data_IF_787920956284
#
_entry.id   IF_787920956284
#
_cell.length_a   1.000
_cell.length_b   1.000
_cell.length_c   1.000
_cell.angle_alpha   90.00
_cell.angle_beta   90.00
_cell.angle_gamma   90.00
#
_symmetry.space_group_name_H-M   'P 1'
#
loop_
_entity.id
_entity.type
_entity.pdbx_description
1 polymer ?
#
# COMPACT_ATOMS: atom_id res chain seq x y z
N UNK A 1 -23.76 -24.55 3.98
CA UNK A 1 -23.55 -25.07 5.15
C UNK A 1 -23.24 -23.76 6.18
N UNK A 2 -24.37 -23.81 7.31
CA UNK A 2 -25.05 -22.62 7.77
C UNK A 2 -23.59 -22.63 9.04
N UNK A 3 -22.68 -21.65 8.87
CA UNK A 3 -21.62 -21.88 9.94
C UNK A 3 -22.71 -21.49 11.81
N UNK A 4 -22.24 -21.87 12.41
CA UNK A 4 -22.91 -21.91 13.74
C UNK A 4 -22.22 -20.91 14.32
N UNK A 5 -23.09 -19.75 13.97
CA UNK A 5 -22.32 -18.58 14.84
C UNK A 5 -22.13 -18.49 16.63
N UNK A 6 -21.10 -18.72 17.01
CA UNK A 6 -20.59 -18.62 18.43
C UNK A 6 -21.25 -17.55 19.18
N UNK A 7 -21.48 -18.35 19.95
CA UNK A 7 -22.60 -17.00 20.99
C UNK A 7 -22.19 -15.89 21.70
N UNK A 8 -22.69 -14.49 21.52
CA UNK A 8 -21.94 -13.31 22.00
C UNK A 8 -21.43 -13.78 23.49
N UNK A 9 -20.46 -13.09 23.41
CA UNK A 9 -19.30 -12.98 24.59
C UNK A 9 -19.91 -11.24 25.46
N UNK A 10 -20.73 -10.77 24.70
CA UNK A 10 -21.77 -9.95 25.30
C UNK A 10 -22.83 -9.54 25.33
N UNK A 11 -24.08 -9.14 26.05
CA UNK A 11 -25.47 -9.18 26.10
C UNK A 11 -25.47 -7.43 25.50
N UNK A 12 -26.55 -7.60 24.58
CA UNK A 12 -27.28 -6.60 24.42
C UNK A 12 -27.89 -5.49 25.72
N UNK A 13 -27.90 -4.01 25.43
CA UNK A 13 -27.90 -3.77 27.15
C UNK A 13 -27.10 -3.69 28.44
N UNK A 14 -26.15 -5.00 28.27
CA UNK A 14 -25.03 -4.99 29.53
C UNK A 14 -24.14 -3.74 29.46
N UNK A 15 -24.27 -3.21 30.94
CA UNK A 15 -23.17 -2.01 31.42
C UNK A 15 -21.62 -3.29 31.46
N UNK A 16 -20.70 -2.70 30.42
CA UNK A 16 -19.17 -3.20 30.72
C UNK A 16 -18.39 -2.36 32.00
N UNK A 17 -18.23 -2.17 32.60
CA UNK A 17 -17.46 -1.48 33.69
C UNK A 17 -15.60 -1.58 33.60
N UNK A 18 -14.94 -0.34 33.23
CA UNK A 18 -13.45 -1.12 33.39
C UNK A 18 -13.38 -0.63 34.53
N UNK A 19 -12.32 -1.65 34.58
CA UNK A 19 -11.83 -1.70 36.30
C UNK A 19 -10.75 -0.91 36.85
N UNK A 20 -9.73 -0.11 36.09
CA UNK A 20 -8.63 1.12 36.08
C UNK A 20 -9.52 2.37 35.81
N UNK A 21 -10.12 2.04 35.04
CA UNK A 21 -10.67 3.72 34.54
C UNK A 21 -12.45 3.90 35.16
N UNK A 22 -12.71 3.09 35.77
CA UNK A 22 -14.29 3.39 36.00
C UNK A 22 -15.41 3.61 34.96
N UNK A 23 -14.89 3.82 33.75
CA UNK A 23 -15.77 4.11 32.55
C UNK A 23 -16.74 3.04 32.12
N UNK A 24 -18.22 3.41 32.10
CA UNK A 24 -19.35 2.65 32.24
C UNK A 24 -19.41 2.57 30.29
N UNK A 25 -19.85 1.25 29.96
CA UNK A 25 -20.21 1.31 28.90
C UNK A 25 -21.32 0.41 28.45
N UNK A 26 -22.95 1.00 28.07
CA UNK A 26 -23.76 -0.11 27.62
C UNK A 26 -23.42 -0.67 26.35
N UNK A 27 -23.70 -1.84 26.17
CA UNK A 27 -23.36 -2.51 24.91
C UNK A 27 -24.57 -2.25 24.36
N UNK A 28 -24.61 -1.81 23.05
CA UNK A 28 -25.56 -1.86 21.93
C UNK A 28 -26.22 -3.08 21.27
N UNK A 29 -25.03 -3.90 20.25
CA UNK A 29 -25.65 -4.58 19.34
C UNK A 29 -23.60 -5.25 18.54
N UNK A 30 -23.97 -6.35 18.40
CA UNK A 30 -22.52 -6.84 18.01
C UNK A 30 -22.79 -6.10 16.32
N UNK A 31 -21.36 -5.73 15.78
CA UNK A 31 -20.93 -5.11 14.84
C UNK A 31 -20.38 -6.13 13.78
N UNK A 32 -19.65 -6.98 14.57
CA UNK A 32 -18.75 -7.98 13.55
C UNK A 32 -18.07 -9.41 14.38
N UNK A 33 -17.78 -10.23 13.87
CA UNK A 33 -17.16 -11.31 14.49
C UNK A 33 -15.42 -11.99 13.90
N UNK A 34 -14.81 -12.15 14.17
CA UNK A 34 -13.47 -12.90 13.46
C UNK A 34 -12.72 -13.69 14.18
N UNK A 35 -11.58 -14.14 13.85
CA UNK A 35 -10.35 -15.29 15.00
C UNK A 35 -10.00 -14.18 15.97
N UNK A 36 -10.01 -12.82 16.02
CA UNK A 36 -9.60 -11.97 17.05
C UNK A 36 -10.79 -11.60 18.36
N UNK A 37 -12.20 -12.17 17.79
CA UNK A 37 -12.45 -11.65 19.06
C UNK A 37 -14.30 -11.32 18.47
N UNK A 38 -14.97 -10.67 19.40
CA UNK A 38 -15.95 -10.16 18.84
C UNK A 38 -16.12 -8.61 18.94
N UNK A 39 -16.64 -7.53 18.41
CA UNK A 39 -16.80 -6.05 18.07
C UNK A 39 -18.53 -5.82 18.17
N UNK A 40 -18.39 -5.08 19.33
CA UNK A 40 -19.79 -4.21 19.91
C UNK A 40 -19.95 -3.07 19.60
N UNK A 41 -20.75 -2.19 19.31
CA UNK A 41 -21.34 -1.02 19.38
C UNK A 41 -21.33 -0.50 20.94
N UNK A 42 -21.17 0.21 21.84
CA UNK A 42 -21.24 0.89 22.63
C UNK A 42 -21.79 2.61 22.78
N UNK A 43 -22.35 2.41 23.77
CA UNK A 43 -22.70 3.88 24.42
C UNK A 43 -21.62 3.87 25.68
N UNK A 44 -21.02 4.81 25.76
CA UNK A 44 -20.46 5.46 26.78
C UNK A 44 -21.31 6.15 27.62
N UNK A 45 -21.35 5.88 29.05
CA UNK A 45 -22.38 6.29 30.21
C UNK A 45 -21.38 7.57 30.74
N UNK A 46 -22.44 8.47 31.39
CA UNK A 46 -21.93 9.63 31.84
C UNK A 46 -21.31 10.59 31.37
N UNK A 47 -20.36 11.47 32.17
CA UNK A 47 -19.32 12.44 31.16
C UNK A 47 -18.18 12.09 30.83
N UNK A 48 -17.48 12.66 29.98
CA UNK A 48 -15.69 12.29 29.49
C UNK A 48 -15.10 12.87 28.64
N UNK A 49 -14.33 14.11 29.44
CA UNK A 49 -13.67 15.01 28.15
C UNK A 49 -12.59 14.39 27.33
N UNK A 50 -12.19 12.65 27.31
CA UNK A 50 -11.32 11.50 26.70
C UNK A 50 -12.08 10.83 25.84
N UNK A 51 -12.87 9.87 25.83
CA UNK A 51 -14.09 8.96 25.17
C UNK A 51 -15.13 9.61 24.93
N UNK A 52 -15.46 9.52 24.16
CA UNK A 52 -16.83 9.82 22.88
C UNK A 52 -17.94 9.00 23.33
N UNK A 53 -19.03 9.44 23.82
CA UNK A 53 -20.58 9.05 23.83
C UNK A 53 -20.47 7.38 22.98
N UNK A 54 -20.18 7.60 21.58
CA UNK A 54 -20.29 6.34 21.14
C UNK A 54 -18.81 5.70 20.77
N UNK A 55 -18.81 4.47 20.93
CA UNK A 55 -17.64 4.12 20.99
C UNK A 55 -17.86 2.44 20.52
N UNK A 56 -16.90 1.58 20.21
CA UNK A 56 -16.48 -0.15 20.16
C UNK A 56 -15.83 -0.33 21.11
N UNK A 57 -16.44 -1.51 21.81
CA UNK A 57 -15.72 -3.03 22.40
C UNK A 57 -15.84 -3.84 21.61
N UNK A 58 -14.15 -3.73 21.56
CA UNK A 58 -13.57 -5.32 21.30
C UNK A 58 -13.92 -6.55 22.36
N UNK A 59 -13.96 -7.56 22.41
CA UNK A 59 -13.84 -8.49 22.78
C UNK A 59 -13.31 -9.52 22.57
N UNK A 60 -12.24 -9.97 23.52
CA UNK A 60 -11.70 -11.37 22.83
C UNK A 60 -11.08 -12.97 24.34
N UNK A 61 -11.44 -13.58 23.91
CA UNK A 61 -11.21 -14.96 24.75
C UNK A 61 -9.57 -15.09 25.16
N UNK A 62 -8.46 -14.46 23.92
CA UNK A 62 -7.26 -14.82 23.63
C UNK A 62 -6.46 -13.63 23.75
N UNK A 63 -5.30 -13.97 25.07
CA UNK A 63 -4.64 -12.34 25.52
C UNK A 63 -3.78 -11.70 24.22
N UNK A 64 -3.30 -12.85 23.44
CA UNK A 64 -1.74 -13.16 22.43
C UNK A 64 -2.33 -11.81 21.61
N UNK A 65 -3.39 -11.44 20.89
CA UNK A 65 -4.04 -10.32 19.56
C UNK A 65 -4.29 -9.20 20.49
N UNK A 66 -4.71 -9.41 21.23
CA UNK A 66 -5.32 -8.15 22.61
C UNK A 66 -3.90 -7.54 22.91
N UNK A 67 -3.56 -8.05 23.62
CA UNK A 67 -2.02 -7.21 23.82
C UNK A 67 -0.85 -6.27 23.00
N UNK A 68 -0.48 -7.29 21.49
CA UNK A 68 -0.72 -6.38 20.41
C UNK A 68 -1.34 -5.22 20.06
N UNK A 69 -2.52 -5.16 19.87
CA UNK A 69 -3.53 -4.26 20.10
C UNK A 69 -3.37 -3.49 21.07
N UNK A 70 -3.11 -3.38 22.34
CA UNK A 70 -3.12 -2.85 23.67
C UNK A 70 -2.02 -1.92 23.41
N UNK A 71 -0.94 -2.58 22.90
CA UNK A 71 0.70 -1.73 22.60
C UNK A 71 0.57 -1.03 21.72
N UNK A 72 0.17 -1.31 20.15
CA UNK A 72 0.45 -0.75 19.03
C UNK A 72 -0.68 0.65 19.59
N UNK A 73 -2.19 0.29 19.72
CA UNK A 73 -3.06 1.68 20.19
C UNK A 73 -2.23 2.74 21.11
N UNK A 74 -1.35 1.90 22.37
CA UNK A 74 -0.81 3.06 23.05
C UNK A 74 0.64 3.89 22.08
N UNK A 75 1.27 3.09 21.08
CA UNK A 75 2.08 3.64 20.81
C UNK A 75 1.72 4.25 19.42
N UNK A 76 0.86 4.26 19.19
CA UNK A 76 -0.14 4.96 18.16
C UNK A 76 -0.76 6.39 18.93
N UNK A 77 -1.23 6.01 19.72
CA UNK A 77 -2.10 7.08 20.67
C UNK A 77 -1.74 8.50 20.00
N UNK A 78 -3.03 8.94 19.77
CA UNK A 78 -2.99 10.64 19.52
C UNK A 78 -2.71 10.77 17.43
N UNK A 79 -2.30 9.61 17.20
CA UNK A 79 -2.17 9.64 15.71
C UNK A 79 -3.92 9.77 14.66
N UNK A 80 -3.83 11.12 13.80
CA UNK A 80 -4.82 11.37 13.14
C UNK A 80 -5.19 10.04 12.01
N UNK A 81 -4.76 9.19 12.05
CA UNK A 81 -4.55 8.30 10.93
C UNK A 81 -4.83 6.51 11.48
N UNK A 82 -4.62 6.61 12.81
CA UNK A 82 -4.71 5.00 13.38
C UNK A 82 -6.42 5.48 14.53
N UNK A 83 -6.87 4.19 14.38
CA UNK A 83 -8.53 4.03 15.44
C UNK A 83 -7.75 4.18 16.68
N UNK A 84 -8.28 5.18 17.79
CA UNK A 84 -7.46 4.98 18.67
C UNK A 84 -8.58 4.02 19.60
N UNK A 85 -6.95 3.71 20.96
CA UNK A 85 -7.62 2.62 21.79
C UNK A 85 -8.10 3.69 22.99
N UNK A 86 -9.01 4.05 23.74
CA UNK A 86 -9.19 4.62 24.50
C UNK A 86 -9.37 3.69 25.89
N UNK A 87 -9.50 2.28 26.06
CA UNK A 87 -9.09 1.74 26.84
C UNK A 87 -8.78 0.47 26.84
N UNK A 88 -8.11 -0.70 28.17
CA UNK A 88 -7.98 -1.84 27.73
C UNK A 88 -8.21 -2.48 29.07
N UNK A 89 -8.94 -3.73 29.38
CA UNK A 89 -9.14 -4.16 30.62
C UNK A 89 -9.55 -5.46 30.38
N UNK A 90 -9.56 -6.60 31.49
CA UNK A 90 -9.96 -8.01 31.43
C UNK A 90 -11.54 -7.61 32.18
N UNK A 91 -12.13 -8.48 31.80
CA UNK A 91 -13.57 -8.50 32.20
C UNK A 91 -13.67 -10.02 32.61
N UNK A 92 -14.21 -10.42 33.80
CA UNK A 92 -14.57 -11.75 34.34
C UNK A 92 -16.14 -12.01 33.88
N UNK A 93 -16.28 -13.02 33.49
CA UNK A 93 -17.62 -13.47 33.07
C UNK A 93 -17.75 -14.70 33.20
N UNK A 94 -18.79 -15.54 33.59
CA UNK A 94 -18.99 -17.21 33.89
C UNK A 94 -17.39 -17.83 34.28
N UNK A 95 -16.92 -17.68 34.80
CA UNK A 95 -15.34 -18.19 35.26
C UNK A 95 -14.16 -17.96 34.69
N UNK A 96 -14.68 -17.07 33.13
CA UNK A 96 -13.33 -16.70 32.20
C UNK A 96 -13.34 -15.49 32.04
N UNK A 97 -11.63 -14.82 31.66
CA UNK A 97 -11.28 -13.88 31.29
C UNK A 97 -11.50 -13.47 30.12
N UNK A 98 -12.41 -12.15 29.79
CA UNK A 98 -12.02 -12.20 28.40
C UNK A 98 -11.43 -10.55 28.48
N UNK A 99 -11.05 -10.65 27.24
CA UNK A 99 -9.85 -8.86 26.92
C UNK A 99 -10.51 -8.12 26.32
N UNK A 100 -10.76 -6.86 26.90
CA UNK A 100 -11.76 -5.90 26.19
C UNK A 100 -10.72 -4.45 25.38
N UNK A 101 -11.10 -4.03 24.35
CA UNK A 101 -10.49 -2.66 24.00
C UNK A 101 -11.36 -1.68 23.74
N UNK A 102 -11.40 -0.33 24.33
CA UNK A 102 -12.46 0.50 24.02
C UNK A 102 -12.03 1.22 22.87
N UNK A 103 -12.72 1.27 21.91
CA UNK A 103 -12.41 1.78 20.37
C UNK A 103 -12.99 3.25 20.12
N UNK A 104 -12.17 3.75 18.82
CA UNK A 104 -12.96 4.86 18.39
C UNK A 104 -14.01 3.94 17.25
N UNK A 105 -15.16 4.24 17.25
CA UNK A 105 -16.01 4.28 16.30
C UNK A 105 -15.98 4.89 15.01
N UNK A 106 -15.68 4.06 13.83
CA UNK A 106 -16.30 4.19 12.53
C UNK A 106 -17.31 4.07 11.97
N UNK A 107 -17.99 5.38 11.59
CA UNK A 107 -19.61 5.41 11.79
C UNK A 107 -19.74 4.47 10.08
N UNK A 108 -18.85 4.69 9.73
CA UNK A 108 -18.96 4.12 7.80
C UNK A 108 -18.55 2.60 7.76
N UNK A 109 -18.24 2.48 8.83
CA UNK A 109 -17.38 0.59 8.71
C UNK A 109 -16.23 0.67 8.05
N UNK A 110 -16.11 -0.45 7.71
CA UNK A 110 -14.29 -0.74 7.22
C UNK A 110 -14.40 -0.41 5.70
N UNK A 111 -13.46 -0.30 4.64
CA UNK A 111 -12.89 0.13 3.68
C UNK A 111 -14.05 -0.43 2.63
N UNK A 112 -14.00 -1.92 2.40
CA UNK A 112 -14.11 -3.00 1.89
C UNK A 112 -15.79 -2.69 1.87
N UNK A 113 -16.93 -2.59 3.01
CA UNK A 113 -17.94 -2.32 2.98
C UNK A 113 -18.22 -1.45 2.44
N UNK A 114 -17.89 -0.13 2.70
CA UNK A 114 -17.91 1.37 2.13
C UNK A 114 -17.73 1.83 0.40
N UNK A 115 -16.71 0.62 0.25
CA UNK A 115 -16.60 0.88 -1.81
C UNK A 115 -17.83 0.09 -2.14
N UNK A 116 -17.79 -1.08 -1.58
CA UNK A 116 -18.76 -1.94 -1.89
C UNK A 116 -20.04 -1.12 -2.13
N UNK A 117 -20.91 -0.81 -1.00
CA UNK A 117 -21.98 0.31 -0.85
C UNK A 117 -22.01 1.21 -1.85
N UNK A 118 -20.70 1.94 -2.14
CA UNK A 118 -20.62 3.32 -2.98
C UNK A 118 -20.60 2.88 -4.38
N UNK A 119 -20.23 2.06 -4.91
CA UNK A 119 -19.98 1.30 -6.52
C UNK A 119 -18.92 1.84 -7.07
N UNK A 120 -18.37 3.30 -6.52
CA UNK A 120 -18.10 4.43 -7.05
C UNK A 120 -16.51 4.54 -6.91
N UNK A 121 -15.47 4.69 -7.28
CA UNK A 121 -14.08 5.08 -7.32
C UNK A 121 -13.86 6.64 -6.32
N UNK A 122 -12.68 6.32 -6.06
CA UNK A 122 -12.50 7.63 -5.14
C UNK A 122 -11.74 8.60 -6.29
N UNK A 123 -11.44 10.12 -6.24
CA UNK A 123 -10.60 11.22 -6.88
C UNK A 123 -9.04 10.19 -7.27
N UNK A 124 -8.40 10.90 -7.88
CA UNK A 124 -7.16 10.88 -7.03
C UNK A 124 -6.52 12.01 -5.98
N UNK A 125 -7.20 12.60 -5.86
CA UNK A 125 -6.47 13.83 -5.05
C UNK A 125 -7.32 13.10 -3.55
N UNK A 126 -8.24 12.83 -3.69
CA UNK A 126 -8.69 11.56 -1.96
C UNK A 126 -7.75 10.73 -2.13
N UNK A 127 -7.66 9.56 -3.03
CA UNK A 127 -7.13 8.59 -2.83
C UNK A 127 -5.46 8.62 -2.27
N UNK A 128 -4.55 9.83 -3.38
CA UNK A 128 -3.37 10.16 -2.73
C UNK A 128 -3.24 10.57 -1.34
N UNK A 129 -4.06 11.50 -0.71
CA UNK A 129 -4.08 12.30 0.45
C UNK A 129 -4.29 11.34 1.79
N UNK A 130 -5.47 10.13 1.15
CA UNK A 130 -5.77 9.26 2.51
C UNK A 130 -4.75 7.95 2.11
N UNK A 131 -4.33 7.57 1.36
CA UNK A 131 -3.03 6.73 1.24
C UNK A 131 -1.43 7.38 1.84
N UNK A 132 -1.51 8.74 1.18
CA UNK A 132 -0.66 9.01 2.17
C UNK A 132 -0.34 9.00 3.72
N UNK A 133 -1.71 9.26 4.21
CA UNK A 133 -2.17 9.65 5.90
C UNK A 133 -1.71 8.02 6.29
N UNK A 134 -2.54 7.25 5.80
CA UNK A 134 -1.80 5.89 6.18
C UNK A 134 -0.11 5.29 6.46
N UNK A 135 0.14 5.48 5.38
CA UNK A 135 1.43 5.67 5.33
C UNK A 135 2.72 6.42 5.74
N UNK A 136 1.58 7.64 6.34
CA UNK A 136 2.64 7.78 8.02
C UNK A 136 2.43 6.73 9.09
N UNK A 137 1.67 6.23 9.45
CA UNK A 137 1.75 5.21 10.28
C UNK A 137 2.50 4.25 9.93
N UNK A 138 2.36 3.96 8.98
CA UNK A 138 3.35 2.59 8.52
C UNK A 138 4.54 2.79 8.74
N UNK A 139 5.18 4.19 8.13
CA UNK A 139 6.53 4.82 8.43
C UNK A 139 6.80 4.78 9.56
N UNK A 140 5.86 4.87 10.70
CA UNK A 140 6.47 5.20 12.46
C UNK A 140 6.32 3.36 12.48
N UNK A 141 5.27 2.90 12.01
CA UNK A 141 5.96 1.68 12.28
C UNK A 141 7.25 0.80 11.67
N UNK A 142 7.78 0.89 10.78
CA UNK A 142 8.77 0.50 9.78
C UNK A 142 9.80 1.37 10.58
N UNK A 143 10.13 2.29 10.73
CA UNK A 143 11.32 3.42 11.84
C UNK A 143 11.66 2.36 12.76
N UNK A 144 10.50 1.96 13.98
CA UNK A 144 10.34 0.83 14.70
C UNK A 144 10.55 -0.16 14.88
N UNK A 145 11.40 -0.82 13.35
CA UNK A 145 11.49 -2.40 12.69
C UNK A 145 10.10 -2.85 12.95
N UNK A 146 8.89 -2.73 12.79
CA UNK A 146 7.86 -3.19 13.26
C UNK A 146 7.15 -3.21 11.74
N UNK A 147 6.72 -4.58 11.98
CA UNK A 147 5.65 -4.51 10.31
C UNK A 147 4.38 -5.03 10.37
N UNK A 148 3.29 -4.24 9.61
CA UNK A 148 1.94 -4.41 9.72
C UNK A 148 1.41 -6.18 9.19
N UNK A 149 1.83 -6.36 8.35
CA UNK A 149 1.43 -7.47 7.60
C UNK A 149 0.24 -7.69 7.11
N UNK A 150 -1.07 -7.13 7.45
CA UNK A 150 -2.25 -7.60 7.50
C UNK A 150 -2.89 -6.17 7.08
N UNK A 151 -2.27 -5.73 6.18
CA UNK A 151 -3.23 -4.16 5.35
C UNK A 151 -3.74 -4.57 4.61
N UNK A 152 -5.27 -4.48 4.71
CA UNK A 152 -6.17 -4.76 3.80
C UNK A 152 -7.89 -3.74 4.09
N UNK A 153 -8.06 -3.83 3.27
CA UNK A 153 -9.84 -3.03 3.12
C UNK A 153 -10.74 -3.31 4.03
N UNK A 154 -10.28 -4.46 5.10
CA UNK A 154 -11.16 -5.14 6.30
C UNK A 154 -10.55 -4.31 7.34
N UNK A 155 -8.91 -4.10 7.39
CA UNK A 155 -8.91 -3.07 8.62
C UNK A 155 -8.42 -2.06 8.41
N UNK A 156 -9.09 -1.13 7.76
CA UNK A 156 -8.99 0.29 7.36
C UNK A 156 -10.27 0.41 7.26
N UNK A 157 -10.70 1.54 8.30
CA UNK A 157 -11.85 2.29 8.59
C UNK A 157 -12.33 3.86 7.61
N UNK A 158 -13.27 3.97 7.66
CA UNK A 158 -13.89 5.05 7.08
C UNK A 158 -14.41 6.05 7.72
N UNK A 159 -13.71 7.12 8.81
CA UNK A 159 -14.38 8.18 8.99
C UNK A 159 -14.94 9.06 8.61
N UNK A 160 -15.32 10.01 9.35
CA UNK A 160 -16.12 11.23 9.05
C UNK A 160 -15.17 11.93 8.11
N UNK A 161 -16.22 12.57 7.09
CA UNK A 161 -14.60 13.54 5.86
C UNK A 161 -14.19 12.77 4.62
N UNK A 162 -14.57 11.19 5.18
CA UNK A 162 -13.50 10.17 4.04
C UNK A 162 -12.19 9.99 4.38
N UNK A 163 -12.17 9.73 5.64
CA UNK A 163 -10.75 9.87 6.60
C UNK A 163 -10.57 8.10 6.84
N UNK A 164 -9.56 8.03 6.14
CA UNK A 164 -8.85 6.68 6.27
C UNK A 164 -8.13 6.30 7.58
N UNK A 165 -8.44 5.62 8.43
CA UNK A 165 -7.78 5.26 9.40
C UNK A 165 -7.39 3.91 9.78
N UNK A 166 -6.39 3.44 10.00
CA UNK A 166 -5.82 2.20 10.33
C UNK A 166 -5.96 1.71 11.70
N UNK A 167 -6.51 0.30 11.24
CA UNK A 167 -7.26 -0.47 12.81
C UNK A 167 -6.37 -2.13 12.70
N UNK A 168 -6.67 -2.71 13.82
CA UNK A 168 -6.60 -4.13 13.94
C UNK A 168 -4.99 -4.24 13.51
N UNK A 169 -4.41 -3.90 14.92
CA UNK A 169 -2.98 -4.68 15.36
C UNK A 169 -3.27 -5.78 15.91
N UNK A 170 -3.70 -6.82 15.89
CA UNK A 170 -3.81 -8.03 16.48
C UNK A 170 -2.19 -9.01 15.77
N UNK A 171 -2.15 -8.36 14.61
CA UNK A 171 -1.13 -9.68 13.66
C UNK A 171 0.39 -8.53 13.64
N UNK A 172 0.44 -7.37 13.86
CA UNK A 172 1.75 -6.51 14.16
C UNK A 172 2.70 -7.53 14.54
N UNK A 173 4.13 -7.34 13.95
CA UNK A 173 5.07 -7.92 14.44
C UNK A 173 6.36 -7.52 14.36
N UNK A 174 7.47 -7.18 15.98
CA UNK A 174 8.35 -6.71 15.68
C UNK A 174 9.48 -7.59 14.96
N UNK A 175 10.06 -7.17 13.89
CA UNK A 175 11.12 -7.36 13.44
C UNK A 175 12.59 -8.13 14.30
N UNK A 176 12.37 -9.54 14.32
CA UNK A 176 13.60 -9.34 15.01
C UNK A 176 15.28 -9.92 14.60
N UNK A 177 15.25 -9.38 13.02
CA UNK A 177 16.36 -9.42 12.33
C UNK A 177 16.38 -8.69 10.86
N UNK A 178 16.84 -7.71 10.56
CA UNK A 178 17.03 -6.88 9.24
C UNK A 178 16.80 -8.16 8.05
N UNK A 179 16.64 -9.15 7.65
CA UNK A 179 16.40 -10.15 6.70
C UNK A 179 14.93 -10.20 7.03
N UNK A 180 13.78 -10.03 7.70
CA UNK A 180 12.53 -9.75 7.62
C UNK A 180 11.69 -11.38 8.34
N UNK A 181 10.26 -11.43 8.46
CA UNK A 181 9.44 -12.10 9.48
C UNK A 181 8.61 -13.11 8.17
N UNK A 182 8.91 -14.64 8.69
CA UNK A 182 8.43 -15.88 7.85
C UNK A 182 6.94 -15.60 8.16
N UNK A 183 6.34 -15.71 6.78
CA UNK A 183 4.65 -15.67 6.67
C UNK A 183 4.36 -17.19 6.85
N UNK A 184 3.14 -16.98 7.82
CA UNK A 184 2.62 -18.09 8.47
C UNK A 184 1.08 -18.28 8.06
N UNK A 185 0.36 -17.21 8.02
CA UNK A 185 -1.38 -16.77 7.54
C UNK A 185 -1.24 -15.66 6.85
N UNK A 186 -1.73 -15.38 5.73
CA UNK A 186 -1.55 -14.36 5.19
C UNK A 186 -2.95 -14.23 4.26
N UNK A 187 -3.79 -12.90 4.10
CA UNK A 187 -4.46 -12.76 2.99
C UNK A 187 -4.63 -12.72 1.95
N UNK A 188 -4.61 -13.34 1.16
CA UNK A 188 -4.53 -13.94 -0.37
C UNK A 188 -4.66 -13.12 -1.38
N UNK A 189 -5.87 -12.17 -0.58
CA UNK A 189 -6.24 -10.94 -1.48
C UNK A 189 -5.33 -9.85 -2.00
N UNK A 190 -4.48 -9.57 -0.73
CA UNK A 190 -3.51 -8.74 -0.51
C UNK A 190 -2.03 -9.22 -0.01
N UNK A 191 -1.51 -10.63 -0.34
CA UNK A 191 -0.21 -10.86 -0.23
C UNK A 191 0.08 -10.81 -1.56
N UNK A 192 1.66 -10.76 -1.71
CA UNK A 192 2.46 -10.81 -2.24
C UNK A 192 2.36 -12.38 -3.06
N UNK A 193 2.05 -12.59 -4.50
CA UNK A 193 1.90 -14.07 -5.37
C UNK A 193 3.36 -14.52 -4.68
N UNK A 194 4.62 -14.02 -4.38
CA UNK A 194 6.09 -14.88 -4.11
C UNK A 194 6.22 -14.61 -2.53
N UNK A 195 5.43 -14.88 -1.48
CA UNK A 195 5.29 -14.82 -0.41
C UNK A 195 4.46 -16.04 -0.46
N UNK A 196 3.11 -15.97 -1.28
CA UNK A 196 2.24 -17.40 -0.81
C UNK A 196 2.92 -18.33 -1.90
N UNK A 197 3.48 -18.01 -2.87
CA UNK A 197 4.65 -19.28 -3.42
C UNK A 197 5.63 -19.90 -2.70
N UNK A 198 5.90 -19.41 -1.44
CA UNK A 198 7.19 -19.45 -0.67
C UNK A 198 8.44 -18.95 -1.19
N UNK A 199 8.62 -18.42 -2.77
CA UNK A 199 9.83 -17.68 -3.29
C UNK A 199 10.29 -17.23 -2.64
N UNK A 200 9.67 -15.73 -1.73
CA UNK A 200 10.27 -15.30 -0.92
C UNK A 200 9.63 -15.36 0.78
N UNK A 201 10.34 -16.32 1.28
CA UNK A 201 9.41 -16.73 2.80
C UNK A 201 9.75 -15.67 4.00
N UNK A 202 10.55 -14.47 3.41
CA UNK A 202 10.62 -13.30 4.33
C UNK A 202 9.79 -12.29 4.14
N UNK A 203 8.79 -11.68 4.87
CA UNK A 203 8.12 -10.50 4.58
C UNK A 203 9.14 -9.36 5.33
N UNK A 204 9.15 -8.29 4.09
CA UNK A 204 9.59 -6.72 4.64
C UNK A 204 8.56 -5.55 4.77
N UNK A 205 9.43 -5.16 4.76
CA UNK A 205 8.64 -3.19 4.55
C UNK A 205 8.24 -3.09 3.09
N UNK A 206 8.59 -3.57 2.01
CA UNK A 206 8.08 -3.62 0.78
C UNK A 206 7.37 -4.22 0.72
N UNK A 207 6.91 -5.57 1.31
CA UNK A 207 5.53 -6.15 1.11
C UNK A 207 4.08 -5.68 1.83
N UNK A 208 4.61 -4.55 2.95
CA UNK A 208 3.33 -3.88 3.52
C UNK A 208 2.77 -2.91 2.00
N UNK A 209 4.15 -2.15 1.82
CA UNK A 209 4.04 -1.36 -0.23
C UNK A 209 3.28 -2.00 -0.96
N UNK A 210 3.30 -2.94 -0.82
CA UNK A 210 2.54 -3.83 -1.71
C UNK A 210 1.03 -4.18 -1.37
N UNK A 211 0.59 -3.97 -0.42
CA UNK A 211 -0.64 -4.16 0.57
C UNK A 211 -1.20 -2.54 0.26
N UNK A 212 -0.51 -1.89 0.77
CA UNK A 212 -1.03 -0.12 0.60
C UNK A 212 -1.10 -0.13 -1.19
N UNK A 213 -0.65 -0.44 -1.97
CA UNK A 213 -0.45 -0.54 -3.74
C UNK A 213 -1.72 -0.87 -3.99
N UNK A 214 -2.20 -2.36 -3.92
CA UNK A 214 -3.41 -3.09 -3.76
C UNK A 214 -4.48 -2.03 -3.32
N UNK A 215 -4.41 -1.18 -2.64
CA UNK A 215 -5.24 -0.77 -1.41
C UNK A 215 -5.67 0.66 -2.39
N UNK A 216 -4.29 1.32 -2.70
CA UNK A 216 -4.75 2.75 -3.96
C UNK A 216 -4.83 2.18 -4.82
N UNK A 217 -4.78 1.15 -5.29
CA UNK A 217 -5.71 0.79 -7.35
C UNK A 217 -6.94 0.45 -6.39
N UNK A 218 -7.19 -0.35 -5.10
CA UNK A 218 -8.94 -0.66 -5.00
C UNK A 218 -9.49 0.41 -5.07
N UNK A 219 -8.64 1.91 -4.31
CA UNK A 219 -9.51 2.81 -4.06
C UNK A 219 -10.20 3.88 -5.16
N UNK A 220 -8.90 3.61 -6.28
CA UNK A 220 -9.42 4.21 -7.97
C UNK A 220 -10.47 3.34 -8.56
N UNK A 221 -9.96 2.03 -8.54
CA UNK A 221 -11.35 1.32 -9.08
C UNK A 221 -12.54 1.46 -8.68
N UNK A 222 -12.68 1.74 -7.43
CA UNK A 222 -13.98 1.38 -6.35
C UNK A 222 -14.79 -0.08 -5.94
N UNK A 223 -13.77 -0.77 -5.99
CA UNK A 223 -13.92 -2.03 -5.34
C UNK A 223 -12.77 -2.62 -4.92
N UNK A 224 -12.95 -3.41 -3.83
CA UNK A 224 -12.26 -4.03 -3.05
C UNK A 224 -12.13 -5.41 -2.71
N UNK A 225 -13.22 -6.22 -3.71
CA UNK A 225 -13.47 -7.60 -3.10
C UNK A 225 -12.66 -8.34 -4.32
N UNK A 226 -12.09 -7.87 -5.44
CA UNK A 226 -10.93 -8.37 -6.27
C UNK A 226 -9.39 -7.84 -6.28
N UNK A 227 -8.47 -8.17 -6.15
CA UNK A 227 -7.07 -8.40 -6.08
C UNK A 227 -6.93 -7.07 -7.72
N UNK A 228 -6.15 -6.13 -7.09
CA UNK A 228 -5.59 -5.64 -8.73
C UNK A 228 -4.46 -6.07 -9.02
N UNK A 229 -4.59 -6.94 -10.60
CA UNK A 229 -3.18 -7.22 -11.24
C UNK A 229 -2.25 -6.13 -11.95
N UNK A 230 -1.45 -6.82 -12.70
CA UNK A 230 -0.61 -5.48 -13.35
C UNK A 230 -1.06 -4.80 -14.66
N UNK A 231 -2.02 -5.92 -15.19
CA UNK A 231 -2.72 -5.96 -16.32
C UNK A 231 -3.86 -4.66 -15.86
N UNK A 232 -4.81 -5.14 -15.16
CA UNK A 232 -6.05 -3.98 -14.67
C UNK A 232 -5.32 -2.76 -14.52
N UNK A 233 -4.23 -2.29 -14.13
CA UNK A 233 -3.45 -0.66 -13.96
C UNK A 233 -3.87 0.34 -15.38
N UNK A 234 -3.63 -0.31 -16.42
CA UNK A 234 -3.94 0.74 -17.62
C UNK A 234 -5.50 0.87 -17.72
N UNK A 235 -6.43 -0.03 -16.95
CA UNK A 235 -7.75 0.71 -17.70
C UNK A 235 -8.34 1.73 -15.97
N UNK A 236 -7.12 1.65 -14.67
CA UNK A 236 -7.83 2.35 -13.87
C UNK A 236 -8.06 3.88 -14.39
N UNK A 237 -8.91 4.78 -14.23
CA UNK A 237 -9.45 6.48 -14.28
C UNK A 237 -8.80 7.11 -13.38
N UNK A 238 -7.12 6.92 -13.82
CA UNK A 238 -6.12 7.66 -12.87
C UNK A 238 -5.16 8.50 -14.33
N UNK A 239 -4.40 9.10 -13.33
CA UNK A 239 -2.97 9.83 -14.37
C UNK A 239 -2.30 8.59 -14.35
N UNK A 240 -0.97 8.38 -15.75
CA UNK A 240 -0.15 7.67 -15.74
C UNK A 240 0.75 7.74 -14.66
N UNK A 241 1.32 8.98 -13.87
CA UNK A 241 1.72 8.86 -13.08
C UNK A 241 1.23 7.89 -11.63
N UNK A 242 0.08 7.89 -11.24
CA UNK A 242 -0.93 7.10 -10.52
C UNK A 242 -0.77 5.76 -10.59
N UNK A 243 -0.61 5.35 -12.06
CA UNK A 243 -0.87 3.94 -12.48
C UNK A 243 0.59 3.83 -12.36
N UNK A 244 1.83 4.25 -12.71
CA UNK A 244 2.98 3.89 -12.38
C UNK A 244 3.93 3.35 -11.21
N UNK A 245 2.87 4.53 -10.00
CA UNK A 245 3.29 4.12 -8.85
C UNK A 245 2.19 2.60 -8.40
N UNK A 246 1.02 2.81 -8.54
CA UNK A 246 0.39 1.14 -8.52
C UNK A 246 1.39 0.21 -9.13
N UNK A 247 1.54 0.30 -9.98
CA UNK A 247 2.65 -0.50 -11.03
C UNK A 247 3.64 -0.94 -10.28
N UNK A 248 4.32 -0.07 -9.64
CA UNK A 248 5.71 -0.31 -9.04
C UNK A 248 5.44 -1.02 -7.52
N UNK A 249 4.60 -0.59 -7.26
CA UNK A 249 3.69 -1.23 -5.46
C UNK A 249 3.50 -2.80 -5.57
N UNK A 250 2.81 -3.07 -6.80
CA UNK A 250 2.39 -4.60 -7.27
C UNK A 250 2.81 -5.41 -8.00
N UNK A 251 4.24 -4.59 -8.83
CA UNK A 251 4.67 -5.46 -9.45
C UNK A 251 5.62 -6.16 -9.29
N UNK A 252 6.82 -6.25 -9.40
CA UNK A 252 8.14 -6.91 -9.50
C UNK A 252 8.75 -6.42 -8.14
N UNK A 253 8.58 -7.45 -7.02
CA UNK A 253 9.46 -7.07 -5.41
C UNK A 253 10.40 -5.97 -5.15
N UNK A 254 11.69 -6.52 -6.08
CA UNK A 254 12.95 -5.76 -6.31
C UNK A 254 12.71 -4.21 -6.78
N UNK A 255 11.76 -4.04 -7.06
CA UNK A 255 11.04 -2.73 -7.99
C UNK A 255 10.57 -1.60 -6.91
N UNK A 256 9.72 -2.33 -5.88
CA UNK A 256 8.88 -1.98 -5.16
C UNK A 256 9.62 -0.60 -4.41
N UNK A 257 8.99 -0.11 -3.54
CA UNK A 257 9.51 1.06 -2.48
C UNK A 257 9.75 0.64 -1.89
N UNK A 258 10.86 0.74 -1.43
CA UNK A 258 11.46 0.15 0.07
C UNK A 258 10.94 0.29 1.42
N UNK A 259 10.19 1.28 0.74
CA UNK A 259 9.85 1.82 2.80
C UNK A 259 8.58 2.92 2.32
N UNK A 260 7.48 3.19 3.13
CA UNK A 260 6.55 4.09 3.57
C UNK A 260 6.89 5.23 2.99
N UNK A 261 7.82 5.64 3.64
CA UNK A 261 8.34 7.45 2.90
C UNK A 261 9.25 7.79 1.52
N UNK A 262 9.44 6.37 0.88
CA UNK A 262 9.70 6.15 -0.35
C UNK A 262 8.28 6.22 -1.30
N UNK A 263 7.23 5.65 -0.66
CA UNK A 263 5.87 5.61 -1.18
C UNK A 263 5.76 7.05 -1.21
N UNK A 264 5.38 7.69 -0.04
CA UNK A 264 4.91 8.75 0.10
C UNK A 264 5.75 10.04 -0.86
N UNK A 265 6.73 9.95 -0.50
CA UNK A 265 7.35 10.91 -1.55
C UNK A 265 6.70 10.67 -3.42
N UNK A 266 6.70 9.63 -3.25
CA UNK A 266 6.36 9.09 -5.05
C UNK A 266 4.95 9.70 -5.30
N UNK A 267 4.07 9.92 -4.19
CA UNK A 267 2.47 10.32 -4.07
C UNK A 267 2.63 11.82 -4.05
N UNK A 268 3.42 12.43 -3.78
CA UNK A 268 3.65 13.99 -3.57
C UNK A 268 4.06 14.82 -4.64
N UNK A 269 4.95 13.45 -5.26
CA UNK A 269 6.19 14.37 -6.27
C UNK A 269 6.29 13.81 -7.40
N UNK A 270 5.79 14.00 -8.32
CA UNK A 270 5.45 13.25 -9.80
C UNK A 270 7.01 13.31 -10.79
N UNK A 271 7.64 12.51 -10.74
CA UNK A 271 9.27 12.38 -11.53
C UNK A 271 9.78 13.28 -12.71
N UNK A 272 10.67 14.41 -12.49
CA UNK A 272 10.75 15.21 -13.40
C UNK A 272 10.49 14.24 -14.99
N UNK A 273 9.72 15.13 -16.21
CA UNK A 273 9.44 15.21 -17.22
C UNK A 273 11.20 14.34 -17.89
N UNK A 274 10.84 13.22 -18.44
CA UNK A 274 11.98 13.05 -19.57
C UNK A 274 12.18 14.02 -20.64
N UNK A 275 13.24 15.06 -20.19
CA UNK A 275 13.20 15.95 -21.35
C UNK A 275 14.36 15.47 -21.89
N UNK A 276 14.40 15.34 -23.74
CA UNK A 276 15.50 14.99 -24.33
C UNK A 276 16.68 15.85 -24.10
N UNK A 277 18.02 15.45 -24.24
CA UNK A 277 18.82 15.93 -24.04
C UNK A 277 19.41 15.95 -24.98
N UNK A 278 20.88 16.83 -25.30
CA UNK A 278 22.03 17.47 -26.41
C UNK A 278 23.05 16.27 -26.09
N UNK A 279 23.40 15.36 -27.39
CA UNK A 279 24.39 14.78 -27.43
C UNK A 279 25.31 14.86 -28.42
N UNK A 280 26.47 14.69 -28.74
CA UNK A 280 27.65 14.58 -29.88
C UNK A 280 27.65 13.81 -30.45
N UNK A 281 28.02 12.58 -29.75
CA UNK A 281 28.40 11.29 -30.58
C UNK A 281 27.61 10.00 -29.26
N UNK A 282 28.26 8.70 -29.99
CA UNK A 282 27.20 7.88 -29.75
C UNK A 282 28.39 7.03 -29.42
N UNK A 283 29.77 7.22 -29.21
CA UNK A 283 31.13 6.49 -29.21
C UNK A 283 31.20 6.28 -28.05
N UNK A 284 31.50 5.00 -27.30
CA UNK A 284 31.45 4.55 -25.75
C UNK A 284 30.09 4.34 -24.82
N UNK A 285 29.30 5.03 -25.68
CA UNK A 285 27.95 5.16 -25.05
C UNK A 285 27.37 4.18 -24.61
N UNK A 286 26.34 3.17 -23.19
CA UNK A 286 25.67 2.53 -23.33
C UNK A 286 24.11 2.47 -23.51
N UNK A 287 23.94 1.91 -24.72
CA UNK A 287 22.34 2.69 -25.20
C UNK A 287 21.51 1.34 -24.94
N UNK A 288 20.28 1.93 -24.42
CA UNK A 288 18.71 1.26 -25.06
C UNK A 288 17.66 1.87 -25.43
N UNK A 289 17.08 0.91 -26.24
CA UNK A 289 15.53 1.81 -26.81
C UNK A 289 14.51 1.57 -26.14
N UNK A 290 13.60 2.57 -26.50
CA UNK A 290 12.11 2.11 -25.92
C UNK A 290 11.08 2.88 -26.34
N UNK A 291 10.33 2.67 -26.62
CA UNK A 291 8.73 2.89 -27.40
C UNK A 291 8.76 2.35 -29.05
N UNK A 292 7.88 2.03 -29.84
CA UNK A 292 7.95 2.17 -31.40
C UNK A 292 8.54 3.05 -31.78
N UNK A 293 9.64 2.16 -32.54
CA UNK A 293 10.74 2.70 -33.63
C UNK A 293 10.17 3.03 -35.12
N UNK A 294 10.49 3.81 -35.99
CA UNK A 294 9.76 4.24 -36.83
C UNK A 294 10.56 3.35 -38.05
N UNK A 295 11.92 2.57 -37.50
CA UNK A 295 12.61 1.27 -38.34
C UNK A 295 12.85 0.36 -37.57
N UNK A 296 12.96 -0.90 -37.89
CA UNK A 296 13.01 -2.46 -37.32
C UNK A 296 14.38 -2.11 -36.45
N UNK A 297 14.14 -2.41 -35.18
CA UNK A 297 14.59 -2.42 -34.05
C UNK A 297 16.14 -3.21 -34.47
N UNK A 298 16.33 -4.11 -35.15
CA UNK A 298 18.08 -4.74 -35.48
C UNK A 298 18.21 -3.85 -36.37
N UNK A 299 17.93 -2.64 -37.20
CA UNK A 299 18.24 -1.84 -38.28
C UNK A 299 19.22 -0.91 -37.25
N UNK A 300 18.08 0.05 -36.22
CA UNK A 300 18.78 0.29 -35.57
C UNK A 300 19.48 0.01 -34.41
N UNK A 301 19.88 -1.32 -33.94
CA UNK A 301 20.56 -1.43 -32.96
C UNK A 301 22.06 -1.55 -33.83
N UNK A 302 22.16 -1.97 -34.66
CA UNK A 302 23.20 -2.36 -36.29
C UNK A 302 23.92 -0.75 -36.63
N UNK A 303 22.87 -0.14 -36.65
CA UNK A 303 23.53 1.49 -36.54
C UNK A 303 24.52 1.97 -35.64
N UNK A 304 23.51 2.06 -34.11
CA UNK A 304 24.34 2.62 -33.24
C UNK A 304 25.41 1.98 -32.80
N UNK A 305 25.76 0.05 -32.96
CA UNK A 305 26.90 -0.30 -32.43
C UNK A 305 28.15 0.71 -33.73
N UNK A 306 27.70 0.26 -35.15
CA UNK A 306 28.73 1.30 -36.10
C UNK A 306 29.04 2.54 -35.50
N UNK A 307 28.20 3.17 -35.31
CA UNK A 307 28.47 4.87 -34.29
C UNK A 307 29.29 4.61 -32.87
N UNK A 308 29.45 3.31 -32.64
CA UNK A 308 30.39 2.90 -31.46
C UNK A 308 29.75 3.03 -30.18
N UNK A 309 28.47 2.59 -30.17
CA UNK A 309 27.85 2.41 -28.83
C UNK A 309 27.32 1.15 -28.62
N UNK A 310 27.28 0.90 -27.42
CA UNK A 310 27.33 -0.34 -26.55
C UNK A 310 25.77 -0.86 -25.73
N UNK A 311 25.26 -1.60 -27.19
CA UNK A 311 23.65 -1.69 -26.82
C UNK A 311 23.13 -2.80 -26.11
N UNK A 312 22.25 -2.01 -24.73
CA UNK A 312 21.56 -3.25 -23.94
C UNK A 312 20.06 -3.67 -24.14
N UNK A 313 19.96 -4.50 -23.78
CA UNK A 313 18.55 -4.95 -24.06
C UNK A 313 17.15 -3.94 -23.75
N UNK A 314 17.65 -3.10 -22.39
CA UNK A 314 16.81 -2.54 -21.66
C UNK A 314 18.19 -1.43 -20.69
N UNK A 315 17.11 -0.41 -20.09
CA UNK A 315 17.66 0.19 -19.06
C UNK A 315 18.56 -0.63 -17.82
N UNK A 316 19.78 0.11 -17.83
CA UNK A 316 20.35 -1.11 -16.67
C UNK A 316 21.50 0.35 -15.73
N UNK A 317 22.25 -0.28 -14.82
CA UNK A 317 23.02 1.13 -14.06
C UNK A 317 24.20 1.77 -14.81
N UNK A 318 24.35 1.14 -15.86
CA UNK A 318 25.24 1.31 -16.63
C UNK A 318 24.96 2.28 -17.73
N UNK A 319 23.44 2.29 -17.73
CA UNK A 319 22.94 2.79 -19.01
C UNK A 319 23.00 4.52 -19.30
N UNK A 320 24.04 5.18 -20.40
CA UNK A 320 24.12 6.48 -20.35
C UNK A 320 23.18 7.18 -20.95
N UNK A 321 22.37 6.41 -22.12
CA UNK A 321 21.31 7.14 -23.06
C UNK A 321 20.20 6.30 -23.89
N UNK A 322 19.24 6.75 -23.18
CA UNK A 322 17.96 6.11 -24.42
C UNK A 322 17.07 6.39 -24.78
N UNK A 323 17.03 5.91 -26.25
CA UNK A 323 16.81 6.37 -27.53
C UNK A 323 14.89 5.80 -27.27
N UNK A 324 14.02 6.91 -27.12
CA UNK A 324 12.49 6.93 -27.24
C UNK A 324 12.03 7.24 -28.57
N UNK A 325 11.48 6.12 -28.99
CA UNK A 325 10.46 6.28 -29.94
C UNK A 325 9.00 6.56 -30.07
N UNK A 326 7.94 6.60 -30.94
CA UNK A 326 7.05 6.94 -30.32
C UNK A 326 6.15 5.51 -29.21
N UNK A 327 5.41 6.79 -28.06
CA UNK A 327 4.52 5.97 -26.98
C UNK A 327 3.77 4.88 -27.61
N UNK A 328 3.85 3.55 -26.99
CA UNK A 328 3.04 2.19 -27.15
C UNK A 328 2.00 2.55 -26.62
N UNK A 329 0.59 2.79 -26.96
CA UNK A 329 -0.74 2.95 -26.12
C UNK A 329 -1.04 1.81 -25.34
N UNK A 330 -0.50 0.77 -25.36
CA UNK A 330 -0.66 -0.77 -25.20
C UNK A 330 -0.08 -0.64 -23.57
N UNK A 331 0.56 0.09 -23.37
CA UNK A 331 1.44 -0.10 -22.22
C UNK A 331 0.96 -0.23 -20.77
N UNK A 332 1.63 -0.87 -19.95
CA UNK A 332 1.01 -1.38 -17.97
C UNK A 332 0.71 -0.13 -18.02
N UNK A 333 1.21 1.24 -17.92
CA UNK A 333 0.81 2.57 -17.01
C UNK A 333 0.82 3.80 -18.28
N UNK A 334 0.01 3.52 -19.29
CA UNK A 334 -0.87 4.52 -19.55
C UNK A 334 0.03 4.68 -20.86
N UNK A 335 0.32 6.06 -21.46
CA UNK A 335 1.24 6.70 -22.68
C UNK A 335 2.60 6.77 -22.03
N UNK A 336 3.02 7.10 -21.32
CA UNK A 336 4.04 7.40 -20.97
C UNK A 336 4.76 6.30 -19.70
N UNK A 337 4.20 5.55 -19.63
CA UNK A 337 4.15 4.57 -18.64
C UNK A 337 4.60 3.00 -18.94
N UNK A 338 5.47 3.08 -20.00
CA UNK A 338 6.09 1.59 -20.27
C UNK A 338 7.50 0.86 -18.91
N UNK A 339 7.43 -0.21 -19.10
CA UNK A 339 8.53 -1.06 -17.94
C UNK A 339 9.75 -0.33 -18.47
N UNK A 340 10.60 0.34 -19.43
CA UNK A 340 11.88 0.54 -19.87
C UNK A 340 11.47 1.96 -19.28
N UNK A 341 10.78 3.00 -19.39
CA UNK A 341 10.56 4.27 -18.78
C UNK A 341 10.48 4.25 -17.82
N UNK A 342 9.34 3.75 -17.19
CA UNK A 342 9.31 3.78 -15.50
C UNK A 342 10.91 3.26 -14.91
N UNK A 343 11.52 2.42 -15.24
CA UNK A 343 13.01 2.07 -15.11
C UNK A 343 13.90 2.92 -14.98
N UNK A 344 13.90 3.66 -16.45
CA UNK A 344 14.93 4.98 -16.42
C UNK A 344 14.83 6.02 -15.67
N UNK A 345 13.30 6.29 -15.12
CA UNK A 345 12.46 7.49 -14.07
C UNK A 345 13.60 6.70 -12.65
N UNK A 346 13.19 5.86 -12.54
CA UNK A 346 13.60 5.16 -11.31
C UNK A 346 15.73 5.24 -10.97
N UNK A 347 16.00 4.55 -12.10
CA UNK A 347 17.34 4.98 -12.13
C UNK A 347 17.79 6.64 -11.82
N UNK A 348 17.61 7.52 -12.81
CA UNK A 348 17.49 8.88 -12.57
C UNK A 348 17.57 9.40 -10.97
N UNK A 349 16.32 8.63 -10.50
CA UNK A 349 15.92 9.42 -9.18
C UNK A 349 17.09 8.30 -7.84
N UNK A 350 17.80 7.20 -8.43
CA UNK A 350 18.94 7.05 -7.73
C UNK A 350 20.20 7.59 -8.11
N UNK A 351 20.15 8.77 -8.78
CA UNK A 351 21.31 9.63 -9.46
C UNK A 351 21.90 9.47 -10.38
N UNK A 352 21.78 8.49 -11.39
CA UNK A 352 22.19 7.73 -12.25
C UNK A 352 22.14 8.74 -13.78
N UNK A 353 22.48 9.22 -14.32
CA UNK A 353 22.58 10.34 -15.50
C UNK A 353 22.47 9.52 -16.73
N UNK A 354 21.04 9.59 -16.85
CA UNK A 354 20.71 8.91 -18.23
C UNK A 354 20.31 10.43 -18.92
N UNK A 355 21.05 9.86 -20.38
CA UNK A 355 20.14 11.62 -21.38
C UNK A 355 19.06 10.52 -21.72
N UNK A 356 18.08 11.08 -22.41
CA UNK A 356 16.87 10.93 -23.44
C UNK A 356 17.16 11.58 -24.61
N UNK A 357 17.24 10.71 -25.65
CA UNK A 357 17.12 11.22 -27.40
C UNK A 357 15.84 10.62 -27.86
N UNK A 358 15.29 11.35 -28.44
CA UNK A 358 14.34 11.07 -29.50
C UNK A 358 14.93 10.29 -30.69
N UNK A 359 13.85 10.05 -31.58
CA UNK A 359 14.58 9.17 -32.67
C UNK A 359 14.89 10.08 -33.52
N UNK A 360 14.29 11.51 -33.89
CA UNK A 360 15.58 12.01 -34.62
C UNK A 360 16.73 12.40 -34.51
N UNK A 361 16.92 12.87 -33.46
CA UNK A 361 18.23 12.97 -33.39
C UNK A 361 19.07 11.68 -33.13
N UNK A 362 18.91 10.57 -32.81
CA UNK A 362 19.48 9.21 -32.73
C UNK A 362 19.96 9.21 -34.21
N UNK A 363 18.97 9.03 -35.20
CA UNK A 363 19.05 9.22 -36.63
C UNK A 363 20.27 10.18 -37.08
N UNK A 364 20.15 11.25 -37.00
CA UNK A 364 21.05 12.36 -36.91
C UNK A 364 22.18 11.83 -36.42
N UNK A 365 22.80 11.03 -35.23
CA UNK A 365 23.93 10.98 -34.74
C UNK A 365 24.58 10.31 -35.55
N UNK A 366 23.95 8.82 -36.07
CA UNK A 366 24.48 7.76 -36.76
C UNK A 366 24.88 7.93 -38.08
N UNK A 367 24.20 9.10 -38.79
CA UNK A 367 24.08 8.95 -40.02
C UNK A 367 25.32 10.32 -40.22
N UNK A 368 26.06 10.60 -39.21
CA UNK A 368 27.19 11.64 -39.19
C UNK A 368 28.66 10.81 -40.13
N UNK A 369 29.47 11.16 -40.93
CA UNK A 369 30.54 10.19 -41.34
C UNK A 369 31.30 10.31 -40.28
N UNK A 370 32.01 9.32 -40.02
CA UNK A 370 33.40 9.20 -39.36
C UNK A 370 34.46 10.30 -39.15
#
# INVERSE_FOLDING_TARGET
MSGDRASPLLAASQIVTSPETQIQCRVERLLGEGGFGQVYLATRLGHSALVPEIVCIKVSPRIDGWLREAYFGQLLDGHPRAIRVFDRFPLMRGGQVLYCLTLEYARHGDLSAFLSRSGKGWSERLARREISGLLEVLGKLHRGQTLHRDLTPLNVFVCDGRRLKLGDFGIVRQQSDRRGITARTMNALTAPSEILERAAPKWQARDDVYQVGQMLGMLIRGDARTRIRTHDIRALPCTDHLKEIVYRCIGERRKRYESADEMINALRNPPATLRAGVRRTLKGVHLAFTGILSKRRSEAIRAARRAGAIVHGGPSVGTTVVVRGRPNPLQAAGRDGGRKLMEIKRLREKGHRITLLNERQFWALVARPR
#
